data_IF_773757339604
#
_entry.id   IF_773757339604
#
_cell.length_a   1.000
_cell.length_b   1.000
_cell.length_c   1.000
_cell.angle_alpha   90.00
_cell.angle_beta   90.00
_cell.angle_gamma   90.00
#
_symmetry.space_group_name_H-M   'P 1'
#
loop_
_entity.id
_entity.type
_entity.pdbx_description
1 polymer ?
#
# COMPACT_ATOMS: atom_id res chain seq x y z
N UNK A 1 171.99 126.12 0.85
CA UNK A 1 170.68 125.83 1.74
C UNK A 1 169.95 125.52 1.63
N UNK A 2 169.07 126.15 0.11
CA UNK A 2 168.35 125.53 -0.45
C UNK A 2 167.42 123.72 -1.31
N UNK A 3 168.82 123.19 -1.07
CA UNK A 3 168.81 122.17 -2.01
C UNK A 3 168.20 121.14 -0.92
N UNK A 4 168.78 121.01 0.20
CA UNK A 4 168.84 120.15 1.76
C UNK A 4 167.17 120.15 1.77
N UNK A 5 166.31 121.24 2.09
CA UNK A 5 165.31 121.32 2.65
C UNK A 5 164.09 121.13 1.34
N UNK A 6 164.59 121.48 0.06
CA UNK A 6 163.67 121.17 -0.73
C UNK A 6 163.31 119.85 -0.75
N UNK A 7 164.48 118.94 -0.92
CA UNK A 7 165.02 117.46 -1.01
C UNK A 7 164.10 117.04 0.47
N UNK A 8 164.11 117.59 1.60
CA UNK A 8 163.15 116.79 2.58
C UNK A 8 161.88 117.45 2.62
N UNK A 9 161.56 118.05 2.34
CA UNK A 9 159.93 118.54 1.62
C UNK A 9 159.56 117.91 0.31
N UNK A 10 160.41 117.38 -0.62
CA UNK A 10 160.19 116.63 -1.68
C UNK A 10 159.86 114.94 -1.75
N UNK A 11 160.54 114.92 -0.58
CA UNK A 11 160.64 113.01 -0.07
C UNK A 11 159.58 113.24 1.40
N UNK A 12 158.96 114.47 2.23
CA UNK A 12 157.91 114.46 2.70
C UNK A 12 156.36 114.69 1.97
N UNK A 13 156.39 115.12 1.01
CA UNK A 13 155.30 115.24 -0.35
C UNK A 13 155.30 113.98 -0.63
N UNK A 14 155.99 112.97 -1.03
CA UNK A 14 156.47 111.75 -1.43
C UNK A 14 155.97 110.70 -0.67
N UNK A 15 156.37 110.76 0.55
CA UNK A 15 155.33 110.27 1.66
C UNK A 15 154.44 109.90 1.92
N UNK A 16 154.13 111.42 2.24
CA UNK A 16 152.13 111.52 2.06
C UNK A 16 151.34 111.81 1.04
N UNK A 17 152.11 111.63 -0.04
CA UNK A 17 151.57 110.83 -1.76
C UNK A 17 151.18 109.46 -1.26
N UNK A 18 152.27 108.97 -0.84
CA UNK A 18 152.43 107.28 -0.80
C UNK A 18 151.48 106.75 0.09
N UNK A 19 151.15 107.47 1.59
CA UNK A 19 150.57 107.24 2.19
C UNK A 19 148.78 107.42 2.05
N UNK A 20 148.62 108.40 1.35
CA UNK A 20 147.39 108.93 0.61
C UNK A 20 146.96 107.57 -0.25
N UNK A 21 147.66 107.46 -1.58
CA UNK A 21 148.08 106.43 -2.17
C UNK A 21 147.17 104.62 -1.34
N UNK A 22 148.28 104.44 -0.90
CA UNK A 22 148.02 103.37 0.38
C UNK A 22 146.65 103.63 1.22
N UNK A 23 146.60 104.66 1.19
CA UNK A 23 145.08 104.60 2.00
C UNK A 23 143.92 104.60 1.09
N UNK A 24 143.95 105.07 -0.34
CA UNK A 24 143.14 105.11 -1.62
C UNK A 24 142.97 103.65 -2.03
N UNK A 25 143.69 102.67 -1.61
CA UNK A 25 143.92 101.56 -2.25
C UNK A 25 143.14 100.74 -1.47
N UNK A 26 143.23 100.98 -0.03
CA UNK A 26 142.55 100.35 0.92
C UNK A 26 141.24 100.35 0.61
N UNK A 27 140.48 101.44 0.92
CA UNK A 27 139.72 102.07 0.62
C UNK A 27 139.08 101.67 -0.83
N UNK A 28 139.83 101.26 -1.91
CA UNK A 28 139.18 100.90 -3.21
C UNK A 28 138.67 99.36 -2.68
N UNK A 29 139.77 98.83 -2.09
CA UNK A 29 139.19 96.95 -1.97
C UNK A 29 138.50 97.04 -0.86
N UNK A 30 138.38 97.89 0.08
CA UNK A 30 137.18 97.88 1.11
C UNK A 30 135.83 97.73 0.51
N UNK A 31 135.99 99.16 -0.29
CA UNK A 31 134.63 99.17 -1.21
C UNK A 31 134.47 98.50 -2.16
N UNK A 32 135.26 97.30 -3.05
CA UNK A 32 134.95 96.12 -3.82
C UNK A 32 134.49 94.59 -3.13
N UNK A 33 134.85 94.67 -1.41
CA UNK A 33 134.42 93.87 -0.95
C UNK A 33 132.73 94.62 -0.41
N UNK A 34 132.38 95.37 -0.04
CA UNK A 34 131.43 95.66 -0.18
C UNK A 34 130.63 95.66 -1.10
N UNK A 35 130.99 95.67 -2.18
CA UNK A 35 130.22 95.94 -3.26
C UNK A 35 129.90 94.47 -3.45
N UNK A 36 130.85 93.31 -3.56
CA UNK A 36 130.62 91.60 -3.66
C UNK A 36 129.22 91.71 -1.99
N UNK A 37 129.70 91.69 -1.17
CA UNK A 37 128.85 91.42 0.07
C UNK A 37 127.68 91.93 -0.22
N UNK A 38 127.51 92.99 -1.20
CA UNK A 38 125.86 94.22 -1.38
C UNK A 38 125.51 93.23 -2.48
N UNK A 39 126.38 92.99 -3.26
CA UNK A 39 125.41 91.64 -4.69
C UNK A 39 125.26 90.73 -3.86
N UNK A 40 125.92 89.86 -3.14
CA UNK A 40 125.64 88.04 -2.16
C UNK A 40 124.26 88.44 -1.95
N UNK A 41 124.17 89.45 -0.80
CA UNK A 41 122.84 89.61 0.04
C UNK A 41 121.45 89.99 -0.74
N UNK A 42 122.02 91.13 -1.97
CA UNK A 42 121.07 91.07 -3.20
C UNK A 42 120.37 89.53 -3.82
N UNK A 43 121.26 88.58 -3.94
CA UNK A 43 121.10 87.07 -4.39
C UNK A 43 119.99 86.60 -3.91
N UNK A 44 120.97 86.67 -2.12
CA UNK A 44 120.21 86.12 -1.02
C UNK A 44 118.85 86.55 -1.32
N UNK A 45 118.44 87.55 -1.08
CA UNK A 45 117.02 88.50 -0.81
C UNK A 45 115.88 88.01 -2.20
N UNK A 46 116.75 88.16 -3.42
CA UNK A 46 116.04 87.78 -4.63
C UNK A 46 115.68 85.88 -4.21
N UNK A 47 116.52 84.94 -3.42
CA UNK A 47 116.16 83.33 -3.05
C UNK A 47 115.08 83.49 -2.44
N UNK A 48 115.26 84.12 -1.55
CA UNK A 48 114.36 84.36 0.10
C UNK A 48 112.52 84.79 -0.94
N UNK A 49 112.96 85.79 -1.68
CA UNK A 49 111.30 85.91 -2.60
C UNK A 49 111.09 84.94 -3.05
N UNK A 50 111.93 84.19 -4.20
CA UNK A 50 111.44 83.35 -4.77
C UNK A 50 110.58 82.29 -3.54
N UNK A 51 111.64 81.88 -2.84
CA UNK A 51 111.29 80.50 -1.93
C UNK A 51 109.88 81.11 -1.29
N UNK A 52 109.49 82.50 -0.90
CA UNK A 52 108.19 82.88 -0.32
C UNK A 52 107.27 82.84 -1.00
N UNK A 53 107.40 83.35 -2.44
CA UNK A 53 106.38 83.16 -3.68
C UNK A 53 106.08 81.73 -3.97
N UNK A 54 106.90 80.99 -3.92
CA UNK A 54 106.72 79.50 -3.93
C UNK A 54 105.75 78.86 -2.82
N UNK A 55 106.52 79.28 -1.51
CA UNK A 55 104.99 79.10 -0.09
C UNK A 55 103.70 79.48 -0.21
N UNK A 56 104.15 80.36 -0.81
CA UNK A 56 102.76 81.30 -1.01
C UNK A 56 101.64 80.39 -2.24
N UNK A 57 101.98 80.08 -3.24
CA UNK A 57 101.44 79.03 -4.14
C UNK A 57 101.24 78.00 -3.76
N UNK A 58 102.24 77.15 -2.90
CA UNK A 58 101.64 75.54 -1.83
C UNK A 58 100.75 76.05 -0.86
N UNK A 59 100.74 77.16 -0.54
CA UNK A 59 99.44 77.56 0.84
C UNK A 59 98.20 77.32 0.01
N UNK A 60 98.32 78.65 -1.06
CA UNK A 60 96.81 78.15 -1.83
C UNK A 60 96.32 76.99 -2.48
N UNK A 61 97.59 76.24 -2.93
CA UNK A 61 97.08 74.66 -3.36
C UNK A 61 96.39 74.18 -2.39
N UNK A 62 96.83 73.99 -1.16
CA UNK A 62 96.51 73.31 0.11
C UNK A 62 94.76 73.80 0.77
N UNK A 63 94.99 75.17 0.47
CA UNK A 63 93.98 75.81 0.64
C UNK A 63 92.26 75.74 -0.34
N UNK A 64 92.70 75.15 -1.85
CA UNK A 64 91.97 74.47 -2.57
C UNK A 64 91.74 73.08 -2.41
N UNK A 65 92.76 72.72 -2.03
CA UNK A 65 92.54 70.91 -1.23
C UNK A 65 91.61 70.75 -0.44
N UNK A 66 91.61 71.68 0.65
CA UNK A 66 90.53 71.94 1.71
C UNK A 66 89.37 71.89 1.51
N UNK A 67 89.14 73.11 0.43
CA UNK A 67 87.59 73.57 0.10
C UNK A 67 87.07 71.98 -0.60
N UNK A 68 87.81 71.90 -1.49
CA UNK A 68 87.37 70.53 -2.18
C UNK A 68 87.08 69.46 -1.26
N UNK A 69 88.11 69.12 -0.28
CA UNK A 69 87.65 67.75 0.46
C UNK A 69 86.28 68.73 1.63
N UNK A 70 86.76 69.69 1.84
CA UNK A 70 84.95 70.09 2.83
C UNK A 70 83.67 69.74 2.00
N UNK A 71 83.93 70.26 0.50
CA UNK A 71 82.65 70.37 0.00
C UNK A 71 82.51 68.12 -0.35
N UNK A 72 83.48 67.50 -0.67
CA UNK A 72 83.59 66.08 -0.80
C UNK A 72 82.64 65.70 0.45
N UNK A 73 82.82 66.53 2.02
CA UNK A 73 82.39 65.79 3.10
C UNK A 73 80.63 66.29 3.30
N UNK A 74 80.55 67.29 2.56
CA UNK A 74 79.26 67.44 3.04
C UNK A 74 78.41 67.25 1.96
N UNK A 75 78.84 66.67 0.60
CA UNK A 75 78.27 65.66 -0.36
C UNK A 75 78.30 64.38 0.28
N UNK A 76 79.02 63.98 0.65
CA UNK A 76 78.56 62.22 1.87
C UNK A 76 78.13 62.46 2.90
N UNK A 77 77.94 63.28 3.31
CA UNK A 77 76.97 63.77 4.70
C UNK A 77 75.23 63.56 4.13
N UNK A 78 75.43 64.43 2.87
CA UNK A 78 73.79 64.14 2.72
C UNK A 78 73.40 62.98 1.61
N UNK A 79 74.37 62.15 1.26
CA UNK A 79 73.99 60.74 0.70
C UNK A 79 73.96 59.98 1.90
N UNK A 80 74.74 59.92 3.27
CA UNK A 80 74.41 59.17 4.51
C UNK A 80 72.81 59.13 5.04
N UNK A 81 72.76 60.82 5.05
CA UNK A 81 71.28 61.07 5.17
C UNK A 81 70.06 60.55 4.65
N UNK A 82 70.79 60.58 3.05
CA UNK A 82 69.42 60.08 2.09
C UNK A 82 69.56 58.43 2.43
N UNK A 83 70.59 57.62 2.55
CA UNK A 83 70.21 55.95 2.60
C UNK A 83 70.05 55.98 3.94
N UNK A 84 69.89 56.90 4.40
CA UNK A 84 69.28 56.46 6.31
C UNK A 84 67.83 56.60 6.21
N UNK A 85 67.25 57.57 5.41
CA UNK A 85 65.64 57.83 5.20
C UNK A 85 65.24 56.74 3.99
N UNK A 86 66.22 56.07 3.30
CA UNK A 86 65.72 54.86 2.88
C UNK A 86 65.15 53.89 3.67
N UNK A 87 66.55 53.60 4.21
CA UNK A 87 66.27 52.23 5.25
C UNK A 87 65.51 52.69 6.14
N UNK A 88 64.72 53.45 6.46
CA UNK A 88 63.79 53.85 7.62
C UNK A 88 62.53 53.46 6.53
N UNK A 89 62.21 54.23 5.36
CA UNK A 89 61.29 53.77 4.25
C UNK A 89 61.25 51.98 4.27
N UNK A 90 62.00 51.40 3.94
CA UNK A 90 62.66 50.08 3.34
C UNK A 90 61.88 49.19 4.55
N UNK A 91 62.49 49.32 6.22
CA UNK A 91 61.86 49.14 7.33
C UNK A 91 60.50 49.19 7.50
N UNK A 92 59.58 50.12 7.29
CA UNK A 92 58.19 50.70 7.33
C UNK A 92 57.75 49.41 6.54
N UNK A 93 57.96 49.77 5.11
CA UNK A 93 57.71 48.45 3.96
C UNK A 93 57.53 46.86 4.52
N UNK A 94 58.89 46.80 5.33
CA UNK A 94 58.94 45.78 5.80
C UNK A 94 57.83 45.03 6.84
N UNK A 95 57.92 45.83 7.55
CA UNK A 95 56.86 45.75 8.87
C UNK A 95 55.57 45.75 8.47
N UNK A 96 54.74 46.40 7.40
CA UNK A 96 53.95 46.81 6.67
C UNK A 96 53.55 45.14 6.12
N UNK A 97 54.35 44.46 5.26
CA UNK A 97 54.59 43.50 4.56
C UNK A 97 54.58 42.03 5.29
N UNK A 98 55.29 41.82 6.61
CA UNK A 98 55.03 40.85 8.31
C UNK A 98 53.16 40.81 7.95
N UNK A 99 52.75 41.97 8.40
CA UNK A 99 51.50 42.23 9.45
C UNK A 99 50.63 41.54 8.06
N UNK A 100 50.68 42.17 6.79
CA UNK A 100 49.52 41.62 5.80
C UNK A 100 50.00 39.85 5.53
N UNK A 101 51.23 39.22 5.62
CA UNK A 101 51.26 37.90 5.56
C UNK A 101 50.24 37.57 6.94
N UNK A 102 50.99 38.14 8.19
CA UNK A 102 50.23 37.47 9.47
C UNK A 102 48.42 37.72 9.13
N UNK A 103 47.73 38.64 8.47
CA UNK A 103 46.44 38.73 8.41
C UNK A 103 46.29 37.77 7.36
N UNK A 104 47.23 37.78 6.44
CA UNK A 104 46.49 36.39 5.19
C UNK A 104 46.76 34.77 5.70
N UNK A 105 47.63 34.54 6.96
CA UNK A 105 47.75 33.25 7.42
C UNK A 105 46.71 33.04 8.11
N UNK A 106 45.97 34.02 9.11
CA UNK A 106 44.90 34.18 9.74
C UNK A 106 43.81 33.69 8.62
N UNK A 107 43.52 34.66 7.54
CA UNK A 107 42.53 34.17 6.64
C UNK A 107 42.51 32.80 6.08
N UNK A 108 43.49 31.98 5.31
CA UNK A 108 44.00 30.77 5.40
C UNK A 108 43.15 30.03 6.58
N UNK A 109 44.19 30.00 7.62
CA UNK A 109 43.57 29.00 8.70
C UNK A 109 41.86 28.98 8.58
N UNK A 110 41.33 30.23 8.40
CA UNK A 110 39.93 30.41 8.73
C UNK A 110 39.28 29.82 7.38
N UNK A 111 39.57 29.44 6.51
CA UNK A 111 39.08 29.07 5.29
C UNK A 111 38.96 27.53 5.05
N UNK A 112 40.31 27.11 5.68
CA UNK A 112 40.84 25.78 6.29
C UNK A 112 39.47 25.24 7.26
N UNK A 113 39.00 26.02 7.65
CA UNK A 113 37.94 25.18 9.22
C UNK A 113 36.50 25.60 8.34
N UNK A 114 36.16 26.74 7.47
CA UNK A 114 35.12 26.79 7.16
C UNK A 114 34.92 25.47 6.30
N UNK A 115 35.87 24.99 5.13
CA UNK A 115 36.46 24.19 3.95
C UNK A 115 36.15 22.38 5.23
N UNK A 116 36.52 22.72 6.45
CA UNK A 116 36.32 21.15 7.24
C UNK A 116 34.79 21.06 7.67
N UNK A 117 34.01 22.24 7.99
CA UNK A 117 32.86 22.40 8.32
C UNK A 117 31.93 21.86 7.08
N UNK A 118 32.63 22.51 5.92
CA UNK A 118 31.50 21.83 4.89
C UNK A 118 31.65 20.70 4.42
N UNK A 119 32.83 20.44 4.70
CA UNK A 119 32.72 18.58 4.56
C UNK A 119 31.83 17.86 5.44
N UNK A 120 32.03 18.11 6.33
CA UNK A 120 31.27 17.55 7.43
C UNK A 120 29.92 17.64 6.93
N UNK A 121 28.99 18.80 6.83
CA UNK A 121 27.77 18.91 6.46
C UNK A 121 27.13 18.39 5.36
N UNK A 122 28.42 18.12 4.24
CA UNK A 122 28.35 17.41 3.03
C UNK A 122 28.02 15.67 3.18
N UNK A 123 29.00 15.28 4.43
CA UNK A 123 29.18 13.80 4.75
C UNK A 123 27.84 13.61 5.24
N UNK A 124 26.85 14.31 6.19
CA UNK A 124 26.10 14.41 7.06
C UNK A 124 24.49 14.19 5.83
N UNK A 125 24.65 15.08 4.70
CA UNK A 125 24.03 15.42 3.49
C UNK A 125 23.77 13.95 3.18
N UNK A 126 25.15 13.54 2.71
CA UNK A 126 25.08 12.37 2.05
C UNK A 126 24.18 10.83 2.70
N UNK A 127 24.43 10.82 3.99
CA UNK A 127 23.98 10.17 4.83
C UNK A 127 22.29 10.21 5.20
N UNK A 128 21.76 11.27 5.34
CA UNK A 128 20.38 11.49 5.36
C UNK A 128 19.87 11.02 3.87
N UNK A 129 20.95 11.20 2.55
CA UNK A 129 20.58 10.64 1.21
C UNK A 129 20.40 9.45 1.39
N UNK A 130 21.00 8.51 2.18
CA UNK A 130 21.44 7.10 2.23
C UNK A 130 19.43 6.44 2.96
N UNK A 131 19.72 7.22 3.84
CA UNK A 131 18.89 6.52 5.01
C UNK A 131 16.93 7.03 3.93
N UNK A 132 17.30 8.10 3.62
CA UNK A 132 15.96 7.91 2.50
C UNK A 132 15.39 7.74 1.77
N UNK A 133 17.20 6.62 0.97
CA UNK A 133 16.63 5.91 -0.23
C UNK A 133 16.24 4.50 0.43
N UNK A 134 17.03 4.37 1.28
CA UNK A 134 16.08 3.24 2.11
C UNK A 134 14.59 3.09 2.94
N UNK A 135 14.45 4.47 3.27
CA UNK A 135 12.89 4.80 3.34
C UNK A 135 11.66 4.62 2.24
N UNK A 136 12.82 4.92 0.73
CA UNK A 136 11.84 5.21 -0.66
C UNK A 136 11.77 3.75 -0.93
N UNK A 137 12.56 2.51 -0.67
CA UNK A 137 12.69 1.43 -1.25
C UNK A 137 11.77 0.52 0.31
N UNK A 138 11.69 0.86 1.03
CA UNK A 138 10.40 0.18 2.38
C UNK A 138 9.29 0.16 1.82
N UNK A 139 9.04 1.80 1.42
CA UNK A 139 7.43 2.06 1.41
C UNK A 139 7.01 1.66 -0.14
N UNK A 140 7.98 1.57 -0.88
CA UNK A 140 7.89 0.55 -2.07
C UNK A 140 7.26 -0.56 -1.66
N UNK A 141 8.03 -1.54 -1.38
CA UNK A 141 8.14 -2.73 -0.61
C UNK A 141 6.72 -2.96 0.12
N UNK A 142 6.28 -1.71 0.85
CA UNK A 142 5.03 -2.17 1.42
C UNK A 142 3.29 -1.58 0.76
N UNK A 143 4.09 -0.94 -0.22
CA UNK A 143 3.23 -0.65 -1.56
C UNK A 143 2.83 -1.61 -2.37
N UNK A 144 3.91 -2.69 -2.80
CA UNK A 144 3.14 -3.85 -3.19
C UNK A 144 2.93 -4.63 -2.40
N UNK A 145 2.54 -4.58 -0.98
CA UNK A 145 2.49 -6.21 -0.04
C UNK A 145 0.81 -5.76 -0.24
N UNK A 146 0.63 -4.61 0.01
CA UNK A 146 -0.92 -4.08 0.16
C UNK A 146 -1.31 -3.98 -1.58
N UNK A 147 -0.92 -3.61 -2.40
CA UNK A 147 -1.54 -3.73 -3.83
C UNK A 147 -2.00 -5.41 -3.96
N UNK A 148 -0.84 -6.32 -3.36
CA UNK A 148 -1.17 -8.13 -3.43
C UNK A 148 -2.53 -8.05 -2.06
N UNK A 149 -2.73 -7.66 -1.53
CA UNK A 149 -3.46 -7.99 -0.45
C UNK A 149 -4.82 -7.64 -0.52
N UNK A 150 -4.95 -6.25 -1.81
CA UNK A 150 -6.30 -5.67 -2.44
C UNK A 150 -6.54 -6.35 -3.41
N UNK A 151 -5.59 -7.15 -4.03
CA UNK A 151 -6.23 -7.89 -5.08
C UNK A 151 -6.31 -9.25 -4.69
N UNK A 152 -5.93 -9.78 -3.74
CA UNK A 152 -6.74 -10.81 -3.02
C UNK A 152 -8.37 -10.83 -2.22
N UNK A 153 -8.30 -9.68 -1.72
CA UNK A 153 -9.54 -9.05 -1.32
C UNK A 153 -10.41 -8.72 -2.50
N UNK A 154 -10.08 -8.26 -3.20
CA UNK A 154 -11.34 -8.43 -4.80
C UNK A 154 -11.58 -9.67 -5.08
N UNK A 155 -10.53 -10.59 -4.80
CA UNK A 155 -11.23 -11.98 -5.79
C UNK A 155 -12.09 -12.56 -4.74
N UNK A 156 -11.65 -12.57 -3.28
CA UNK A 156 -12.76 -12.74 -1.96
C UNK A 156 -13.93 -12.39 -2.48
N UNK A 157 -14.30 -11.41 -2.34
CA UNK A 157 -15.44 -10.24 -3.03
C UNK A 157 -15.66 -11.05 -4.12
N UNK A 158 -15.60 -11.27 -5.11
CA UNK A 158 -15.77 -11.64 -6.46
C UNK A 158 -16.30 -13.36 -5.86
N UNK A 159 -15.98 -14.45 -5.50
CA UNK A 159 -16.07 -15.47 -4.69
C UNK A 159 -17.62 -15.26 -3.94
N UNK A 160 -17.20 -14.22 -3.35
CA UNK A 160 -19.05 -14.21 -2.40
C UNK A 160 -19.77 -13.92 -2.80
N UNK A 161 -19.67 -13.32 -4.22
CA UNK A 161 -20.99 -12.94 -4.82
C UNK A 161 -21.38 -13.67 -5.69
N UNK A 162 -20.31 -14.91 -6.04
CA UNK A 162 -21.06 -16.24 -6.72
C UNK A 162 -21.62 -17.20 -5.38
N UNK A 163 -21.37 -17.20 -4.44
CA UNK A 163 -21.82 -17.76 -3.61
C UNK A 163 -22.92 -17.09 -3.41
N UNK A 164 -23.14 -15.95 -2.68
CA UNK A 164 -25.20 -15.40 -2.10
C UNK A 164 -25.87 -15.78 -3.90
N UNK A 165 -25.17 -15.56 -5.21
CA UNK A 165 -26.08 -15.70 -6.24
C UNK A 165 -26.22 -17.27 -6.45
N UNK A 166 -25.67 -18.22 -6.17
CA UNK A 166 -25.93 -19.83 -6.18
C UNK A 166 -27.18 -19.73 -4.89
N UNK A 167 -26.68 -19.16 -3.76
CA UNK A 167 -27.63 -19.32 -2.47
C UNK A 167 -28.92 -18.74 -2.97
N UNK A 168 -29.33 -17.96 -3.61
CA UNK A 168 -30.16 -17.42 -4.16
C UNK A 168 -31.17 -18.31 -5.34
N UNK A 169 -30.45 -18.46 -5.82
CA UNK A 169 -30.86 -19.77 -6.62
C UNK A 169 -31.40 -20.93 -6.38
N UNK A 170 -30.90 -21.51 -5.01
CA UNK A 170 -31.30 -22.44 -4.44
C UNK A 170 -32.07 -21.90 -3.31
N UNK A 171 -32.69 -20.99 -3.05
CA UNK A 171 -33.55 -20.48 -2.08
C UNK A 171 -35.08 -20.30 -3.35
N UNK A 172 -34.89 -19.91 -4.63
CA UNK A 172 -35.82 -19.88 -5.67
C UNK A 172 -36.23 -21.29 -5.60
N UNK A 173 -35.60 -22.13 -5.67
CA UNK A 173 -35.90 -23.86 -5.86
C UNK A 173 -36.67 -24.26 -4.70
N UNK A 174 -35.98 -23.99 -3.62
CA UNK A 174 -36.53 -24.31 -2.42
C UNK A 174 -38.33 -23.62 -2.41
N UNK A 175 -38.25 -22.50 -2.41
CA UNK A 175 -39.56 -22.11 -2.34
C UNK A 175 -40.46 -22.60 -3.57
N UNK A 176 -40.51 -23.14 -4.55
CA UNK A 176 -40.86 -23.56 -5.56
C UNK A 176 -41.41 -25.05 -5.41
N UNK A 177 -40.36 -26.01 -4.33
CA UNK A 177 -40.63 -26.77 -3.96
C UNK A 177 -41.92 -26.60 -2.78
N UNK A 178 -41.69 -26.11 -1.83
CA UNK A 178 -42.55 -25.46 -0.95
C UNK A 178 -44.35 -25.45 -1.43
N UNK A 179 -44.00 -24.66 -2.88
CA UNK A 179 -45.31 -24.03 -3.03
C UNK A 179 -46.01 -25.41 -3.85
N UNK A 180 -45.15 -26.44 -4.54
CA UNK A 180 -45.72 -27.48 -5.08
C UNK A 180 -46.01 -28.44 -4.11
N UNK A 181 -45.38 -28.71 -3.07
CA UNK A 181 -46.08 -29.55 -1.55
C UNK A 181 -47.07 -28.89 -1.29
N UNK A 182 -47.29 -27.85 -1.05
CA UNK A 182 -48.38 -27.17 -0.43
C UNK A 182 -49.47 -27.15 -1.27
N UNK A 183 -49.64 -26.98 -2.65
CA UNK A 183 -50.65 -27.39 -3.46
C UNK A 183 -51.11 -29.00 -3.23
N UNK A 184 -50.45 -29.76 -3.30
CA UNK A 184 -50.57 -31.10 -3.59
C UNK A 184 -51.38 -31.54 -2.22
N UNK A 185 -50.66 -31.30 -1.20
CA UNK A 185 -51.43 -30.98 0.45
C UNK A 185 -52.83 -30.43 0.41
N UNK A 186 -53.24 -29.25 -0.76
CA UNK A 186 -54.26 -29.09 -0.69
C UNK A 186 -55.55 -29.87 -1.30
N UNK A 187 -55.00 -30.32 -2.31
CA UNK A 187 -55.34 -31.18 -3.08
C UNK A 187 -55.96 -33.06 -2.24
N UNK A 188 -54.90 -33.14 -1.58
CA UNK A 188 -55.18 -34.93 -0.63
C UNK A 188 -56.34 -33.83 -0.03
N UNK A 189 -56.18 -32.80 0.89
CA UNK A 189 -57.68 -32.45 1.99
C UNK A 189 -58.82 -32.35 0.89
N UNK A 190 -58.66 -32.00 0.30
CA UNK A 190 -59.82 -32.25 -0.97
C UNK A 190 -60.38 -33.52 -1.11
N UNK A 191 -59.37 -34.38 -1.57
CA UNK A 191 -60.06 -35.80 -1.81
C UNK A 191 -60.47 -36.26 -0.36
N UNK A 192 -59.62 -36.39 0.66
CA UNK A 192 -60.09 -36.96 1.96
C UNK A 192 -61.60 -36.39 2.52
N UNK A 193 -61.92 -35.34 2.06
CA UNK A 193 -63.16 -34.25 2.29
C UNK A 193 -64.04 -35.31 1.41
N UNK A 194 -63.93 -35.11 0.74
CA UNK A 194 -64.97 -35.85 -0.54
C UNK A 194 -65.10 -36.87 -0.85
N UNK A 195 -64.16 -37.88 0.05
CA UNK A 195 -64.13 -39.58 0.53
C UNK A 195 -65.37 -40.23 1.51
N UNK A 196 -64.82 -38.64 2.45
CA UNK A 196 -65.50 -38.82 3.53
C UNK A 196 -66.84 -38.88 3.51
N UNK A 197 -67.57 -37.28 2.92
CA UNK A 197 -68.29 -37.07 2.50
C UNK A 197 -69.21 -38.17 2.18
N UNK A 198 -68.92 -38.99 0.72
CA UNK A 198 -69.07 -39.85 0.24
C UNK A 198 -69.47 -41.24 1.07
N UNK A 199 -68.52 -41.25 2.24
CA UNK A 199 -68.64 -42.91 2.60
C UNK A 199 -70.09 -41.85 3.43
N UNK A 200 -70.20 -41.00 4.09
CA UNK A 200 -71.29 -40.71 5.01
C UNK A 200 -72.55 -40.57 3.87
N UNK A 201 -72.38 -40.10 3.36
CA UNK A 201 -73.81 -40.10 2.31
C UNK A 201 -74.35 -41.90 1.95
N UNK A 202 -73.37 -42.50 1.81
CA UNK A 202 -73.73 -44.03 1.79
C UNK A 202 -73.84 -44.84 3.14
N UNK A 203 -73.73 -44.19 4.50
CA UNK A 203 -73.96 -44.70 5.28
C UNK A 203 -75.62 -44.55 6.08
N UNK A 204 -75.85 -43.68 5.76
CA UNK A 204 -77.25 -42.61 5.53
C UNK A 204 -78.41 -42.98 5.22
N UNK A 205 -78.11 -44.13 4.04
CA UNK A 205 -79.62 -44.47 3.52
C UNK A 205 -79.68 -45.83 4.11
N UNK A 206 -79.74 -46.51 4.75
CA UNK A 206 -79.57 -47.92 5.59
C UNK A 206 -79.40 -48.94 4.70
N UNK A 207 -78.65 -49.00 3.65
CA UNK A 207 -77.70 -49.90 3.02
C UNK A 207 -76.79 -50.51 3.38
N UNK A 208 -76.02 -51.74 3.71
CA UNK A 208 -74.76 -52.10 4.27
C UNK A 208 -74.49 -52.76 3.02
N UNK A 209 -72.89 -51.99 2.54
CA UNK A 209 -72.06 -52.53 1.68
C UNK A 209 -71.16 -54.07 2.55
N UNK A 210 -71.71 -55.05 1.29
CA UNK A 210 -70.57 -56.01 1.33
C UNK A 210 -69.98 -56.61 0.18
N UNK A 211 -69.12 -57.12 0.20
CA UNK A 211 -68.43 -56.91 -1.33
C UNK A 211 -68.54 -55.90 -2.37
N UNK A 212 -69.18 -56.61 -3.33
CA UNK A 212 -69.39 -55.56 -4.90
C UNK A 212 -70.95 -55.61 -4.39
N UNK A 213 -71.79 -55.51 -3.39
CA UNK A 213 -73.38 -55.24 -3.66
C UNK A 213 -73.59 -54.67 -2.14
N UNK A 214 -74.67 -53.96 -1.87
CA UNK A 214 -75.40 -53.33 -1.38
C UNK A 214 -76.85 -54.02 -0.88
N UNK A 215 -76.57 -54.04 0.54
CA UNK A 215 -77.53 -54.94 1.08
C UNK A 215 -78.44 -54.17 1.91
N UNK A 216 -79.73 -54.46 2.12
CA UNK A 216 -80.93 -53.58 2.48
C UNK A 216 -81.72 -55.08 3.28
N UNK A 217 -82.00 -54.96 4.32
CA UNK A 217 -82.90 -55.61 5.20
C UNK A 217 -84.32 -54.84 5.69
N UNK A 218 -85.64 -55.32 5.11
CA UNK A 218 -86.67 -54.45 5.97
C UNK A 218 -87.05 -54.60 6.95
N UNK A 219 -87.45 -53.36 7.19
CA UNK A 219 -88.08 -53.20 8.56
C UNK A 219 -89.80 -53.47 8.71
N UNK A 220 -90.42 -54.16 7.67
CA UNK A 220 -91.38 -54.53 7.78
C UNK A 220 -91.77 -55.92 7.24
N UNK A 221 -92.84 -56.45 7.07
CA UNK A 221 -93.17 -58.13 6.83
C UNK A 221 -93.84 -57.48 5.51
N UNK A 222 -94.17 -58.38 4.40
CA UNK A 222 -94.82 -58.50 2.69
C UNK A 222 -94.94 -59.93 2.52
N UNK A 223 -95.78 -59.86 1.30
CA UNK A 223 -95.63 -61.02 0.81
C UNK A 223 -94.28 -60.90 0.05
N UNK A 224 -94.40 -62.46 -0.57
CA UNK A 224 -93.18 -62.56 -1.45
C UNK A 224 -93.24 -61.31 -2.77
N UNK A 225 -93.98 -61.48 -3.37
CA UNK A 225 -94.43 -60.40 -4.34
C UNK A 225 -94.64 -59.10 -4.20
N UNK A 226 -94.81 -58.62 -3.41
CA UNK A 226 -94.40 -57.26 -2.86
C UNK A 226 -93.26 -57.05 -1.96
N UNK A 227 -92.99 -57.25 -1.87
CA UNK A 227 -91.18 -58.07 -1.35
C UNK A 227 -90.54 -57.59 -2.52
N UNK A 228 -90.47 -58.45 -3.72
CA UNK A 228 -89.91 -58.50 -4.96
C UNK A 228 -90.33 -56.85 -5.44
N UNK A 229 -91.45 -56.25 -5.59
CA UNK A 229 -91.87 -54.89 -6.22
C UNK A 229 -91.47 -54.13 -5.05
N UNK A 230 -91.12 -53.88 -3.67
CA UNK A 230 -90.16 -52.81 -3.20
C UNK A 230 -88.50 -52.98 -3.49
N UNK A 231 -87.91 -54.01 -3.09
CA UNK A 231 -87.02 -54.31 -4.16
C UNK A 231 -86.23 -53.88 -5.74
N UNK A 232 -87.66 -53.80 -6.20
CA UNK A 232 -87.67 -53.51 -7.54
C UNK A 232 -88.04 -51.72 -7.76
N UNK A 233 -88.80 -51.35 -6.94
CA UNK A 233 -88.62 -49.50 -6.73
C UNK A 233 -86.99 -49.27 -6.15
N UNK A 234 -86.34 -49.74 -5.11
CA UNK A 234 -85.44 -49.38 -4.83
C UNK A 234 -83.90 -49.55 -6.01
N UNK A 235 -84.44 -49.88 -7.47
CA UNK A 235 -83.68 -50.73 -8.15
C UNK A 235 -82.37 -51.56 -7.98
N UNK A 236 -83.36 -52.31 -6.92
CA UNK A 236 -82.64 -53.87 -6.39
C UNK A 236 -82.91 -54.99 -7.00
N UNK A 237 -83.05 -56.32 -6.39
CA UNK A 237 -83.58 -57.36 -6.81
C UNK A 237 -83.88 -58.20 -4.88
N UNK A 238 -84.69 -58.97 -4.79
CA UNK A 238 -84.65 -59.70 -4.00
C UNK A 238 -83.72 -60.41 -3.85
N UNK A 239 -82.59 -60.33 -2.83
CA UNK A 239 -81.42 -61.40 -2.85
C UNK A 239 -81.15 -62.45 -3.66
N UNK A 240 -80.02 -62.97 -4.61
CA UNK A 240 -79.80 -63.79 -5.29
C UNK A 240 -78.58 -64.22 -4.36
N UNK A 241 -78.33 -65.53 -3.62
CA UNK A 241 -77.70 -66.22 -2.73
C UNK A 241 -76.63 -67.02 -3.96
N UNK A 242 -75.44 -66.48 -4.34
CA UNK A 242 -74.16 -67.11 -5.13
C UNK A 242 -73.37 -67.50 -4.20
N UNK A 243 -73.00 -67.27 -3.24
CA UNK A 243 -71.71 -67.58 -2.42
C UNK A 243 -72.20 -67.82 -0.87
N UNK A 244 -71.51 -68.47 -0.27
CA UNK A 244 -71.50 -68.85 1.03
C UNK A 244 -71.78 -68.05 1.98
N UNK A 245 -70.75 -67.05 2.08
CA UNK A 245 -71.38 -65.92 2.90
C UNK A 245 -72.08 -65.10 2.61
N UNK A 246 -73.47 -64.85 2.08
CA UNK A 246 -74.35 -64.62 1.79
C UNK A 246 -75.90 -64.99 2.59
N UNK A 247 -75.20 -65.92 3.57
CA UNK A 247 -76.21 -66.42 4.55
C UNK A 247 -76.70 -65.55 5.29
N UNK A 248 -77.96 -64.88 5.46
CA UNK A 248 -78.19 -63.77 6.95
C UNK A 248 -79.45 -64.37 7.73
N UNK A 249 -78.96 -64.29 9.15
CA UNK A 249 -79.77 -64.71 10.66
C UNK A 249 -80.90 -64.00 10.92
N UNK A 250 -81.82 -63.88 10.12
CA UNK A 250 -82.81 -63.78 10.20
C UNK A 250 -84.02 -64.35 9.11
N UNK A 251 -85.46 -64.60 9.52
CA UNK A 251 -85.98 -65.22 8.22
C UNK A 251 -86.45 -64.58 7.24
N UNK A 252 -86.37 -64.58 6.20
CA UNK A 252 -86.38 -63.78 5.46
C UNK A 252 -86.82 -64.34 3.99
N UNK A 253 -87.36 -63.59 2.98
CA UNK A 253 -88.00 -63.44 1.67
C UNK A 253 -85.89 -63.87 1.06
N UNK A 254 -85.76 -64.51 0.45
CA UNK A 254 -84.71 -64.39 -1.07
C UNK A 254 -85.62 -64.66 -2.59
N UNK A 255 -84.90 -64.11 -3.41
CA UNK A 255 -85.20 -63.81 -4.68
C UNK A 255 -85.38 -65.24 -5.60
N UNK A 256 -86.00 -66.86 -4.68
CA UNK A 256 -86.04 -67.55 -4.95
C UNK A 256 -87.46 -68.31 -4.91
N UNK A 257 -87.92 -68.75 -6.21
CA UNK A 257 -89.28 -69.30 -6.64
C UNK A 257 -89.36 -70.21 -7.49
N UNK A 258 -90.41 -71.16 -7.44
CA UNK A 258 -90.92 -72.32 -8.49
C UNK A 258 -91.68 -71.83 -9.18
N UNK A 259 -92.81 -70.68 -8.64
CA UNK A 259 -94.22 -70.31 -9.19
C UNK A 259 -94.53 -70.91 -10.50
N UNK A 260 -93.48 -70.81 -11.93
CA UNK A 260 -94.15 -70.55 -13.02
C UNK A 260 -93.54 -72.24 -13.37
N UNK A 261 -92.81 -73.16 -12.82
CA UNK A 261 -93.12 -74.40 -12.54
C UNK A 261 -92.45 -75.24 -11.60
N UNK A 262 -93.81 -76.37 -10.94
CA UNK A 262 -93.59 -76.93 -9.92
C UNK A 262 -92.41 -77.75 -9.92
N UNK A 263 -91.45 -77.24 -8.84
CA UNK A 263 -89.91 -78.28 -8.81
C UNK A 263 -88.88 -78.01 -9.34
N UNK A 264 -88.96 -76.51 -10.62
CA UNK A 264 -88.14 -75.95 -11.13
C UNK A 264 -87.94 -74.42 -10.75
N UNK A 265 -87.13 -74.43 -9.51
CA UNK A 265 -86.70 -73.17 -8.31
C UNK A 265 -86.03 -72.41 -9.48
N UNK A 266 -86.23 -71.18 -9.33
CA UNK A 266 -85.04 -69.94 -10.32
C UNK A 266 -85.11 -68.79 -9.69
N UNK A 267 -83.83 -67.90 -9.66
CA UNK A 267 -83.93 -66.77 -9.44
C UNK A 267 -84.98 -65.29 -9.92
N UNK A 268 -85.12 -64.73 -9.30
CA UNK A 268 -85.89 -63.21 -9.73
C UNK A 268 -85.33 -62.50 -10.94
N UNK A 269 -83.80 -63.05 -11.09
CA UNK A 269 -83.36 -62.60 -12.32
C UNK A 269 -83.50 -63.13 -13.51
N UNK A 270 -84.09 -64.68 -13.35
CA UNK A 270 -84.61 -65.99 -14.37
C UNK A 270 -83.48 -66.57 -14.44
N UNK A 271 -82.47 -66.95 -13.42
CA UNK A 271 -81.30 -67.71 -13.54
C UNK A 271 -81.92 -69.09 -13.15
N UNK A 272 -81.57 -69.89 -13.40
CA UNK A 272 -81.90 -71.30 -12.87
C UNK A 272 -81.10 -71.45 -11.50
N UNK A 273 -81.78 -72.17 -10.17
CA UNK A 273 -80.72 -72.83 -9.17
C UNK A 273 -80.00 -73.29 -9.66
N UNK A 274 -78.55 -73.24 -9.58
CA UNK A 274 -77.78 -73.88 -9.72
C UNK A 274 -76.93 -74.40 -7.79
N UNK A 275 -77.13 -73.80 -7.20
CA UNK A 275 -76.77 -74.00 -5.51
C UNK A 275 -78.24 -74.10 -5.07
N UNK A 276 -77.90 -74.95 -3.85
CA UNK A 276 -79.12 -75.56 -3.02
C UNK A 276 -78.54 -75.29 -1.92
N UNK A 277 -79.28 -74.64 -1.02
CA UNK A 277 -79.16 -74.52 0.28
C UNK A 277 -80.19 -74.76 1.67
N UNK A 278 -81.44 -75.74 1.11
CA UNK A 278 -82.64 -76.20 1.69
C UNK A 278 -82.16 -76.81 2.58
N UNK A 279 -83.39 -76.91 3.88
CA UNK A 279 -83.43 -77.41 5.00
C UNK A 279 -83.64 -78.84 4.39
N UNK A 280 -83.20 -79.69 5.95
CA UNK A 280 -83.50 -80.98 5.50
C UNK A 280 -84.61 -81.51 5.65
N UNK A 281 -85.06 -81.80 4.54
CA UNK A 281 -86.54 -82.30 4.13
C UNK A 281 -87.28 -81.15 2.88
N UNK A 282 -86.68 -79.77 2.69
CA UNK A 282 -87.41 -79.17 1.74
C UNK A 282 -86.57 -78.83 0.24
N UNK A 283 -87.28 -78.80 -0.54
CA UNK A 283 -88.65 -78.15 -0.53
C UNK A 283 -89.60 -79.45 -0.37
N UNK A 284 -90.51 -78.79 0.30
CA UNK A 284 -91.51 -80.46 1.00
C UNK A 284 -93.11 -79.82 0.58
N UNK A 285 -93.49 -78.13 -0.15
CA UNK A 285 -94.93 -77.59 0.24
C UNK A 285 -95.61 -78.14 -1.48
N UNK A 286 -94.73 -78.50 -2.30
CA UNK A 286 -95.22 -79.12 -3.46
C UNK A 286 -96.13 -77.88 -4.40
N UNK A 287 -96.89 -78.20 -5.33
CA UNK A 287 -97.64 -76.69 -5.58
C UNK A 287 -98.23 -75.88 -4.93
N UNK A 288 -98.45 -75.78 -3.28
CA UNK A 288 -98.62 -74.65 -2.61
C UNK A 288 -97.55 -73.47 -1.84
N UNK A 289 -96.24 -74.19 -2.08
CA UNK A 289 -95.15 -73.29 -1.35
C UNK A 289 -94.03 -73.11 -2.80
N UNK A 290 -94.42 -71.74 -3.48
CA UNK A 290 -93.50 -71.76 -4.43
C UNK A 290 -92.50 -70.56 -4.24
N UNK A 291 -92.30 -70.36 -3.33
CA UNK A 291 -91.15 -68.93 -2.84
C UNK A 291 -90.27 -69.09 -1.53
N UNK A 292 -89.39 -68.72 -2.01
CA UNK A 292 -87.93 -69.21 -1.20
C UNK A 292 -87.95 -68.01 -0.21
N UNK A 293 -87.69 -68.40 1.16
CA UNK A 293 -87.33 -68.07 2.27
C UNK A 293 -86.06 -68.60 2.85
N UNK A 294 -85.44 -67.92 3.63
CA UNK A 294 -84.51 -68.45 4.80
C UNK A 294 -85.56 -68.35 6.03
N UNK A 295 -85.06 -69.76 6.66
CA UNK A 295 -85.92 -70.14 7.92
C UNK A 295 -85.20 -70.33 9.20
N UNK A 296 -83.81 -71.02 9.31
CA UNK A 296 -83.66 -71.55 10.38
C UNK A 296 -81.90 -71.02 10.24
N UNK A 297 -81.34 -70.52 11.36
CA UNK A 297 -80.69 -70.45 12.40
C UNK A 297 -79.41 -71.08 11.96
N UNK A 298 -78.01 -70.54 11.08
CA UNK A 298 -76.69 -71.27 11.44
C UNK A 298 -76.05 -72.41 10.89
N UNK A 299 -76.54 -72.62 9.47
CA UNK A 299 -75.32 -73.05 8.19
C UNK A 299 -76.27 -74.26 7.58
N UNK A 300 -75.66 -73.89 5.94
CA UNK A 300 -76.05 -74.30 4.56
C UNK A 300 -77.65 -74.87 4.47
N UNK A 301 -78.19 -75.34 5.35
CA UNK A 301 -79.63 -75.73 5.15
C UNK A 301 -80.34 -74.89 5.73
N UNK A 302 -80.70 -73.82 5.15
CA UNK A 302 -81.44 -73.00 5.81
C UNK A 302 -82.77 -72.68 5.19
N UNK A 303 -82.89 -73.02 3.59
CA UNK A 303 -83.79 -72.31 2.88
C UNK A 303 -85.20 -73.39 3.26
N UNK A 304 -86.34 -72.79 3.06
CA UNK A 304 -87.77 -73.38 3.09
C UNK A 304 -88.37 -72.50 1.97
N UNK A 305 -89.29 -73.30 0.94
CA UNK A 305 -90.15 -73.24 0.74
C UNK A 305 -91.57 -72.66 1.51
N UNK A 306 -91.95 -71.55 1.30
CA UNK A 306 -93.27 -71.21 2.35
C UNK A 306 -94.54 -70.94 1.00
N UNK A 307 -95.15 -70.73 1.35
CA UNK A 307 -96.95 -69.76 0.60
C UNK A 307 -96.56 -68.34 0.26
N UNK A 308 -96.44 -68.17 -0.92
CA UNK A 308 -96.22 -66.83 -1.25
C UNK A 308 -96.35 -65.62 -0.58
N UNK A 309 -97.51 -65.74 -0.12
CA UNK A 309 -98.79 -64.72 0.30
C UNK A 309 -98.42 -64.57 2.03
N UNK A 310 -97.23 -65.63 2.34
CA UNK A 310 -97.27 -65.17 4.00
C UNK A 310 -96.47 -64.09 4.36
N UNK A 311 -96.49 -63.10 5.14
CA UNK A 311 -95.78 -62.18 5.58
C UNK A 311 -94.35 -62.07 6.20
N UNK A 312 -93.44 -62.10 5.36
CA UNK A 312 -92.15 -62.24 6.13
C UNK A 312 -91.03 -60.75 6.00
N UNK A 313 -90.24 -60.73 6.65
CA UNK A 313 -89.30 -59.76 6.04
C UNK A 313 -88.50 -60.08 5.02
N UNK A 314 -88.21 -59.08 4.33
CA UNK A 314 -87.22 -59.70 2.79
C UNK A 314 -85.86 -59.07 2.70
N UNK A 315 -84.56 -58.63 2.19
CA UNK A 315 -83.29 -58.82 2.08
C UNK A 315 -83.77 -58.53 0.17
N UNK A 316 -83.30 -56.63 0.06
CA UNK A 316 -82.61 -56.27 -1.63
C UNK A 316 -81.14 -56.42 -1.22
N UNK A 317 -80.93 -57.02 -2.14
CA UNK A 317 -79.79 -56.75 -3.05
C UNK A 317 -79.51 -55.71 -4.35
N UNK A 318 -78.63 -54.82 -3.97
CA UNK A 318 -78.15 -53.80 -5.51
C UNK A 318 -76.67 -54.13 -5.53
N UNK A 319 -76.59 -54.55 -6.85
CA UNK A 319 -75.60 -54.61 -7.16
C UNK A 319 -74.12 -53.16 -7.30
N UNK A 320 -73.36 -53.32 -6.55
CA UNK A 320 -72.66 -52.12 -6.98
C UNK A 320 -71.13 -52.54 -8.44
N UNK A 321 -72.62 -52.28 -9.24
CA UNK A 321 -71.49 -51.90 -10.37
C UNK A 321 -70.07 -51.45 -10.61
N UNK A 322 -69.20 -51.99 -11.27
CA UNK A 322 -68.01 -51.17 -11.55
C UNK A 322 -68.76 -49.60 -12.49
#
# INVERSE_FOLDING_TARGET
MDTVLLHSLYNNLTSERNQLLTSYNRLTTEREQLLTSYNNLKTEKDQLLTSYNNLTTEREQLLTSYNNLKTEKDQLLTSYNNLTTEREQLLTSYNNLKTEKDQLLTSYNNLTTEREQLLTSYNNLKTEKDQLLTSYNNLTTEREQLLTSYNNLKTEKDQLLTSYNNLTTEREQLLTSYNNLKTEKDQLLTNMTKNRDNLQRKLQENWVAFSDSLYQVSSEKKSWEESRQDCLQKGAHLMIINRREEQFKKSLWIGLTDSETDGRWKWVDGTRMTTSYWNRGEPNGGRTENCGQIKVYDSQNSWNDETCSDKHFWICEKRISP
#
